data_IF_090167244523
#
_entry.id   IF_090167244523
#
_cell.length_a   1.000
_cell.length_b   1.000
_cell.length_c   1.000
_cell.angle_alpha   90.00
_cell.angle_beta   90.00
_cell.angle_gamma   90.00
#
_symmetry.space_group_name_H-M   'P 1'
#
loop_
_entity.id
_entity.type
_entity.pdbx_description
1 polymer ?
#
# COMPACT_ATOMS: atom_id res chain seq x y z
N UNK A 1 6.29 -1.61 8.54
CA UNK A 1 5.52 -1.69 9.42
C UNK A 1 5.85 -0.73 10.73
N UNK A 2 6.86 -1.59 11.47
CA UNK A 2 7.04 -1.16 12.38
C UNK A 2 8.00 0.52 12.53
N UNK A 3 9.22 0.20 11.21
CA UNK A 3 10.02 1.30 11.53
C UNK A 3 9.31 2.63 11.29
N UNK A 4 8.50 2.52 9.92
CA UNK A 4 8.13 3.58 9.64
C UNK A 4 6.74 4.11 10.25
N UNK A 5 5.82 3.26 10.95
CA UNK A 5 4.46 3.71 11.73
C UNK A 5 4.63 3.41 12.99
N UNK A 6 5.00 2.53 13.45
CA UNK A 6 5.34 2.18 15.04
C UNK A 6 4.37 1.23 15.07
N UNK A 7 3.11 0.16 13.97
CA UNK A 7 2.61 -0.56 13.91
C UNK A 7 3.37 -1.74 13.85
N UNK A 8 2.93 -3.00 14.89
CA UNK A 8 3.30 -4.02 14.28
C UNK A 8 1.98 -4.97 13.61
N UNK A 9 2.85 -5.70 12.84
CA UNK A 9 1.32 -6.54 11.71
C UNK A 9 1.73 -8.06 11.95
N UNK A 10 0.95 -8.98 11.30
CA UNK A 10 0.97 -9.84 10.94
C UNK A 10 -0.27 -10.41 9.75
N UNK A 11 0.00 -11.85 9.42
CA UNK A 11 -0.71 -12.50 8.49
C UNK A 11 -0.66 -11.88 7.27
N UNK A 12 0.12 -11.63 6.47
CA UNK A 12 0.89 -10.77 5.45
C UNK A 12 0.08 -11.56 4.37
N UNK A 13 -1.03 -11.30 3.18
CA UNK A 13 -1.81 -11.91 2.41
C UNK A 13 -1.27 -11.14 1.18
N UNK A 14 -0.58 -11.82 0.29
CA UNK A 14 -0.31 -11.10 -0.76
C UNK A 14 -1.58 -10.49 -2.25
N UNK A 15 -1.75 -9.72 -2.87
CA UNK A 15 -2.68 -9.22 -3.16
C UNK A 15 -3.01 -8.71 -4.56
N UNK A 16 -1.44 -8.13 -4.92
CA UNK A 16 -1.21 -7.54 -6.62
C UNK A 16 0.00 -7.45 -6.58
N UNK A 17 0.84 -8.10 -7.57
CA UNK A 17 2.08 -7.32 -7.82
C UNK A 17 2.07 -7.15 -9.32
N UNK A 18 2.88 -5.55 -9.10
CA UNK A 18 2.00 -4.77 -10.66
C UNK A 18 3.66 -4.35 -11.00
N UNK A 19 3.76 -4.21 -12.08
CA UNK A 19 5.05 -3.84 -12.68
C UNK A 19 4.88 -1.98 -13.06
N UNK A 20 5.42 -1.08 -12.41
CA UNK A 20 4.76 0.48 -12.16
C UNK A 20 5.25 0.34 -13.90
N UNK A 21 5.78 0.15 -14.42
CA UNK A 21 6.17 0.73 -16.06
C UNK A 21 4.86 0.39 -16.94
N UNK A 22 3.80 -0.60 -17.07
CA UNK A 22 3.03 -0.81 -17.65
C UNK A 22 1.80 0.16 -16.68
N UNK A 23 1.71 0.98 -15.58
CA UNK A 23 0.77 1.66 -15.26
C UNK A 23 1.17 2.90 -15.18
N UNK A 24 -0.02 4.40 -14.57
CA UNK A 24 1.16 5.33 -14.94
C UNK A 24 1.11 6.18 -14.11
N UNK A 25 2.27 5.54 -13.32
CA UNK A 25 2.93 5.94 -11.86
C UNK A 25 3.83 7.13 -12.51
N UNK A 26 3.94 8.25 -11.65
CA UNK A 26 4.92 9.49 -11.93
C UNK A 26 5.41 9.72 -11.10
N UNK A 27 6.47 10.72 -11.20
CA UNK A 27 7.22 10.35 -12.28
C UNK A 27 7.94 9.13 -13.26
N UNK A 28 8.41 8.85 -14.55
CA UNK A 28 8.44 7.91 -15.01
C UNK A 28 9.93 7.58 -14.18
N UNK A 29 10.82 5.59 -14.13
CA UNK A 29 11.99 5.59 -13.80
C UNK A 29 12.89 4.75 -15.15
N UNK A 30 13.88 4.88 -15.11
CA UNK A 30 14.64 4.24 -15.64
C UNK A 30 14.78 2.85 -15.92
N UNK A 31 13.97 2.14 -14.49
CA UNK A 31 14.41 0.68 -14.09
C UNK A 31 13.09 0.24 -14.13
N UNK A 32 12.87 -0.82 -14.64
CA UNK A 32 11.11 -1.95 -13.93
C UNK A 32 11.48 -1.82 -12.45
N UNK A 33 10.41 -1.66 -11.69
CA UNK A 33 10.24 -1.81 -10.34
C UNK A 33 8.90 -2.68 -10.30
N UNK A 34 9.15 -4.13 -10.14
CA UNK A 34 7.70 -4.56 -9.35
C UNK A 34 6.64 -4.06 -8.15
N UNK A 35 6.03 -3.77 -7.79
CA UNK A 35 5.35 -3.32 -6.61
C UNK A 35 4.72 -4.74 -6.01
N UNK A 36 4.22 -5.01 -4.92
CA UNK A 36 3.97 -6.15 -4.67
C UNK A 36 3.03 -5.48 -3.04
N UNK A 37 1.92 -5.90 -2.94
CA UNK A 37 1.01 -4.89 -2.23
C UNK A 37 0.24 -6.48 -1.39
N UNK A 38 0.30 -6.50 0.46
CA UNK A 38 0.15 -6.82 1.20
C UNK A 38 -0.62 -6.46 1.77
N UNK A 39 -2.01 -7.36 2.18
CA UNK A 39 -2.94 -6.92 3.26
C UNK A 39 -2.16 -8.00 4.57
N UNK A 40 -2.26 -7.26 5.51
CA UNK A 40 -2.00 -7.70 6.81
C UNK A 40 -3.10 -6.88 8.10
N UNK A 41 -3.06 -7.91 9.35
CA UNK A 41 -3.60 -8.07 10.11
C UNK A 41 -2.99 -7.32 11.44
N UNK A 42 -3.19 -6.10 11.80
CA UNK A 42 -2.98 -4.70 12.97
C UNK A 42 -2.85 -6.14 14.56
N UNK A 43 -1.21 -5.79 14.99
CA UNK A 43 -1.31 -6.52 16.21
C UNK A 43 -1.53 -6.01 17.36
N UNK A 44 -0.90 -4.44 16.96
CA UNK A 44 -0.63 -4.09 18.03
C UNK A 44 0.54 -2.63 18.04
N UNK A 45 0.75 -2.18 18.66
CA UNK A 45 1.95 -0.97 18.25
C UNK A 45 1.07 0.90 18.66
N UNK A 46 1.84 1.39 18.53
CA UNK A 46 0.95 2.84 18.32
C UNK A 46 1.84 3.82 17.82
N UNK A 47 1.25 4.93 16.71
CA UNK A 47 1.88 5.86 15.62
C UNK A 47 2.88 6.52 16.00
N UNK A 48 4.26 6.24 15.73
CA UNK A 48 5.74 6.25 15.98
C UNK A 48 6.21 6.99 14.68
N UNK A 49 6.19 8.71 14.48
CA UNK A 49 7.40 9.39 13.50
C UNK A 49 8.62 9.44 13.81
N UNK A 50 9.54 8.90 13.19
CA UNK A 50 10.60 9.03 12.82
C UNK A 50 11.80 10.04 12.36
N UNK A 51 12.65 10.10 11.62
CA UNK A 51 13.37 10.98 10.67
C UNK A 51 13.47 10.54 9.10
N UNK A 52 12.21 9.75 9.58
CA UNK A 52 11.94 9.56 7.64
C UNK A 52 10.44 9.75 7.42
N UNK A 53 9.74 9.66 8.80
CA UNK A 53 8.06 9.62 8.65
C UNK A 53 7.59 11.25 9.40
N UNK A 54 7.09 12.09 9.13
CA UNK A 54 6.79 12.99 9.84
C UNK A 54 5.58 13.15 10.55
N UNK A 55 4.67 12.45 10.00
CA UNK A 55 3.20 12.02 10.16
C UNK A 55 2.68 10.84 10.09
N UNK A 56 1.36 10.12 10.18
CA UNK A 56 0.95 9.30 10.76
C UNK A 56 -0.35 9.48 10.70
N UNK A 57 -1.26 8.60 9.94
CA UNK A 57 -2.90 9.02 10.17
C UNK A 57 -3.62 8.04 9.75
N UNK A 58 -4.85 7.31 9.98
CA UNK A 58 -5.95 6.54 8.67
C UNK A 58 -6.62 7.21 7.97
N UNK A 59 -7.32 6.94 6.84
CA UNK A 59 -7.78 7.33 6.12
C UNK A 59 -8.83 6.57 5.69
N UNK A 60 -10.04 6.99 5.38
CA UNK A 60 -11.01 6.04 4.98
C UNK A 60 -10.73 6.27 3.11
N UNK A 61 -11.46 4.94 2.48
CA UNK A 61 -11.11 5.55 1.00
C UNK A 61 -11.72 6.50 0.02
N UNK A 62 -13.15 6.83 1.22
CA UNK A 62 -13.49 8.09 0.09
C UNK A 62 -12.60 10.02 1.13
N UNK A 63 -11.86 9.61 1.66
CA UNK A 63 -11.09 10.45 2.21
C UNK A 63 -9.43 10.83 2.29
N UNK A 64 -9.12 10.35 1.15
CA UNK A 64 -7.44 10.08 0.86
C UNK A 64 -6.88 11.43 0.92
N UNK A 65 -5.78 11.53 1.20
CA UNK A 65 -4.81 12.80 1.57
C UNK A 65 -4.13 12.64 -0.02
N UNK A 66 -3.31 13.80 -0.57
CA UNK A 66 -2.88 13.67 -1.25
C UNK A 66 -1.44 12.88 -1.48
N UNK A 67 -1.99 11.82 -2.49
CA UNK A 67 -1.31 11.00 -2.69
C UNK A 67 0.60 10.83 -3.25
N UNK A 68 0.99 10.22 -2.70
CA UNK A 68 2.36 9.97 -3.62
C UNK A 68 2.20 9.12 -4.63
N UNK A 69 1.73 10.02 -6.30
CA UNK A 69 1.72 9.30 -7.61
C UNK A 69 2.62 8.19 -7.66
N UNK A 70 3.96 8.66 -7.57
CA UNK A 70 5.28 7.38 -7.86
C UNK A 70 4.78 6.67 -6.63
N UNK A 71 4.30 6.24 -5.62
CA UNK A 71 4.35 4.89 -4.88
C UNK A 71 3.03 4.36 -4.78
N UNK A 72 1.95 5.03 -4.72
CA UNK A 72 0.77 4.55 -4.53
C UNK A 72 -0.32 5.88 -5.25
N UNK A 73 -1.63 4.80 -6.27
CA UNK A 73 -2.47 5.05 -6.51
C UNK A 73 -3.50 5.16 -5.74
N UNK A 74 -4.38 5.65 -6.35
CA UNK A 74 -5.59 5.66 -5.98
C UNK A 74 -6.46 4.01 -5.97
N UNK A 75 -6.08 4.03 -7.50
CA UNK A 75 -6.89 2.88 -8.03
C UNK A 75 -6.32 1.14 -7.14
N UNK A 76 -5.11 1.72 -6.89
CA UNK A 76 -4.09 0.50 -5.93
C UNK A 76 -4.98 0.51 -4.37
N UNK A 77 -5.23 1.53 -4.37
CA UNK A 77 -6.02 1.46 -2.85
C UNK A 77 -7.30 1.12 -2.71
N UNK A 78 -8.33 1.32 -3.73
CA UNK A 78 -9.60 0.77 -4.77
C UNK A 78 -9.35 -0.79 -4.32
N UNK A 79 -8.44 -1.24 -4.78
CA UNK A 79 -8.25 -2.64 -5.12
C UNK A 79 -7.72 -3.52 -3.85
N UNK A 80 -7.30 -2.87 -3.37
CA UNK A 80 -6.56 -3.61 -2.15
C UNK A 80 -8.53 -3.69 -1.12
N UNK A 81 -9.28 -2.93 -0.81
CA UNK A 81 -10.35 -2.47 -0.37
C UNK A 81 -11.13 -3.74 -0.99
N UNK A 82 -11.46 -3.71 -2.10
CA UNK A 82 -12.08 -4.67 -3.21
C UNK A 82 -11.54 -6.03 -2.91
N UNK A 83 -10.47 -6.45 -2.54
CA UNK A 83 -9.68 -7.83 -2.13
C UNK A 83 -9.89 -8.13 -0.54
N UNK A 84 -10.09 -7.27 0.15
CA UNK A 84 -10.43 -6.98 1.28
C UNK A 84 -11.52 -7.72 1.77
N UNK A 85 -12.72 -7.04 0.83
CA UNK A 85 -14.13 -7.48 0.86
C UNK A 85 -14.23 -8.90 0.38
N UNK A 86 -13.64 -9.06 -0.53
CA UNK A 86 -13.28 -10.45 -1.37
C UNK A 86 -12.17 -11.51 -1.09
N UNK A 87 -11.88 -12.38 0.43
CA UNK A 87 -10.95 -12.84 0.02
C UNK A 87 -10.36 -14.35 -1.12
N UNK A 88 -11.23 -14.51 -1.72
CA UNK A 88 -11.20 -15.73 -2.47
C UNK A 88 -10.59 -14.94 -4.06
N UNK A 89 -10.10 -13.77 -3.51
CA UNK A 89 -9.95 -13.05 -4.87
C UNK A 89 -8.49 -13.06 -5.44
N UNK A 90 -8.36 -13.85 -6.42
CA UNK A 90 -6.79 -14.27 -7.30
C UNK A 90 -5.70 -12.92 -6.95
N UNK A 91 -4.83 -13.27 -6.75
CA UNK A 91 -3.28 -12.39 -6.77
C UNK A 91 -3.51 -11.54 -8.28
N UNK A 92 -4.09 -10.19 -8.57
CA UNK A 92 -3.58 -9.57 -9.73
C UNK A 92 -2.03 -9.65 -9.56
N UNK A 93 -1.77 -9.89 -11.08
CA UNK A 93 -0.29 -10.08 -11.68
C UNK A 93 -0.21 -9.50 -13.47
N UNK A 94 0.76 -8.65 -13.61
CA UNK A 94 0.84 -8.26 -14.73
C UNK A 94 2.37 -8.05 -14.96
#
# INVERSE_FOLDING_TARGET
MLEESGYIVDSPRLVSVKDRAVHPYAPPYPFHIYKMFFLCELKGGEPTINIEVSEIDWFSPNELPALSEGRTRAEDIEYLFDALENPEKPVYID
#
